data_IF_940824683052
#
_entry.id   IF_940824683052
#
_cell.length_a   1.000
_cell.length_b   1.000
_cell.length_c   1.000
_cell.angle_alpha   90.00
_cell.angle_beta   90.00
_cell.angle_gamma   90.00
#
_symmetry.space_group_name_H-M   'P 1'
#
loop_
_entity.id
_entity.type
_entity.pdbx_description
1 polymer ?
#
# COMPACT_ATOMS: atom_id res chain seq x y z
N UNK A 1 22.49 -18.24 -27.40
CA UNK A 1 22.17 -16.58 -27.12
C UNK A 1 20.76 -16.07 -26.54
N UNK A 2 20.00 -16.75 -26.31
CA UNK A 2 18.61 -16.30 -25.86
C UNK A 2 18.03 -17.49 -24.73
N UNK A 3 18.61 -19.25 -24.82
CA UNK A 3 18.43 -20.28 -23.96
C UNK A 3 19.07 -20.08 -22.32
N UNK A 4 20.07 -19.32 -22.30
CA UNK A 4 21.06 -19.09 -21.31
C UNK A 4 20.01 -17.95 -20.53
N UNK A 5 19.59 -17.06 -20.78
CA UNK A 5 18.81 -16.13 -20.34
C UNK A 5 17.41 -15.91 -19.85
N UNK A 6 16.87 -17.08 -20.52
CA UNK A 6 15.89 -17.79 -19.95
C UNK A 6 16.00 -19.03 -19.31
N UNK A 7 17.16 -19.40 -19.32
CA UNK A 7 17.52 -20.71 -18.01
C UNK A 7 17.96 -19.68 -16.69
N UNK A 8 18.62 -18.75 -16.84
CA UNK A 8 19.08 -17.95 -15.73
C UNK A 8 17.62 -17.18 -15.02
N UNK A 9 16.72 -16.78 -16.05
CA UNK A 9 15.60 -16.13 -15.36
C UNK A 9 14.98 -17.12 -14.47
N UNK A 10 14.62 -17.92 -14.73
CA UNK A 10 13.76 -19.62 -14.98
C UNK A 10 14.43 -19.91 -13.21
N UNK A 11 16.10 -19.94 -13.41
CA UNK A 11 16.17 -20.05 -11.90
C UNK A 11 16.44 -19.17 -11.17
N UNK A 12 16.55 -17.91 -11.12
CA UNK A 12 15.88 -16.97 -10.20
C UNK A 12 14.70 -17.04 -9.95
N UNK A 13 13.80 -17.16 -11.13
CA UNK A 13 12.51 -17.07 -10.67
C UNK A 13 12.36 -19.03 -9.42
N UNK A 14 12.49 -19.49 -9.85
CA UNK A 14 12.87 -20.51 -9.14
C UNK A 14 13.39 -20.36 -7.61
N UNK A 15 14.33 -19.75 -7.69
CA UNK A 15 15.28 -19.53 -6.19
C UNK A 15 14.13 -18.47 -5.61
N UNK A 16 13.56 -17.62 -5.94
CA UNK A 16 12.57 -16.86 -5.28
C UNK A 16 11.54 -17.31 -5.25
N UNK A 17 10.84 -18.21 -5.27
CA UNK A 17 9.76 -19.12 -4.99
C UNK A 17 9.69 -20.07 -4.32
N UNK A 18 11.07 -20.50 -4.18
CA UNK A 18 10.58 -21.79 -2.89
C UNK A 18 10.98 -21.41 -1.81
N UNK A 19 11.91 -20.29 -1.22
CA UNK A 19 11.74 -20.06 0.04
C UNK A 19 11.81 -18.32 0.47
N UNK A 20 11.46 -17.62 -0.55
CA UNK A 20 12.39 -16.20 -0.10
C UNK A 20 10.62 -15.46 -0.19
N UNK A 21 9.99 -15.36 -1.16
CA UNK A 21 8.64 -14.48 -1.39
C UNK A 21 7.30 -14.68 -0.08
N UNK A 22 7.63 -15.83 0.22
CA UNK A 22 6.76 -16.87 1.26
C UNK A 22 7.31 -15.78 2.90
N UNK A 23 8.49 -15.98 3.07
CA UNK A 23 9.02 -15.76 4.67
C UNK A 23 8.62 -13.90 4.14
N UNK A 24 9.61 -13.24 3.16
CA UNK A 24 9.06 -11.81 3.21
C UNK A 24 7.75 -11.62 3.57
N UNK A 25 6.70 -11.79 3.13
CA UNK A 25 5.40 -11.74 3.73
C UNK A 25 5.20 -12.56 4.89
N UNK A 26 4.88 -13.30 5.41
CA UNK A 26 5.28 -13.59 6.78
C UNK A 26 5.65 -12.57 8.07
N UNK A 27 7.23 -12.50 7.56
CA UNK A 27 8.00 -11.37 8.14
C UNK A 27 7.20 -10.17 8.16
N UNK A 28 6.38 -9.62 7.58
CA UNK A 28 6.20 -8.31 7.10
C UNK A 28 4.86 -8.66 7.82
N UNK A 29 3.90 -9.56 7.86
CA UNK A 29 2.74 -9.46 8.76
C UNK A 29 2.92 -10.03 10.34
N UNK A 30 4.26 -10.05 10.30
CA UNK A 30 4.41 -10.07 11.91
C UNK A 30 4.94 -8.73 12.01
N UNK A 31 5.12 -7.49 11.70
CA UNK A 31 5.60 -5.92 12.00
C UNK A 31 7.02 -5.91 11.85
N UNK A 32 7.62 -7.04 10.91
CA UNK A 32 8.64 -6.19 10.87
C UNK A 32 8.96 -5.29 9.49
N UNK A 33 10.25 -4.47 9.92
CA UNK A 33 10.38 -3.46 8.77
C UNK A 33 11.16 -4.33 7.73
N UNK A 34 11.53 -3.37 6.14
CA UNK A 34 12.27 -3.50 5.04
C UNK A 34 14.03 -4.22 5.43
N UNK A 35 14.50 -3.23 6.53
CA UNK A 35 16.04 -4.27 6.75
C UNK A 35 15.95 -5.27 7.95
N UNK A 36 15.08 -5.06 8.67
CA UNK A 36 14.83 -6.41 9.59
C UNK A 36 14.08 -7.42 8.75
N UNK A 37 13.72 -7.87 7.48
CA UNK A 37 13.06 -8.63 6.76
C UNK A 37 14.07 -9.21 6.13
N UNK A 38 15.23 -7.60 5.00
CA UNK A 38 16.33 -8.56 4.85
C UNK A 38 17.20 -9.10 6.08
N UNK A 39 17.89 -8.48 7.00
CA UNK A 39 18.43 -9.46 7.64
C UNK A 39 18.45 -10.97 8.27
N UNK A 40 16.91 -11.08 8.67
CA UNK A 40 16.05 -12.03 9.27
C UNK A 40 16.07 -13.44 7.66
N UNK A 41 16.15 -12.88 6.52
CA UNK A 41 15.93 -14.12 5.79
C UNK A 41 17.94 -14.71 5.69
N UNK A 42 17.71 -15.93 5.26
CA UNK A 42 19.16 -16.97 5.14
C UNK A 42 19.78 -16.77 3.78
N UNK A 43 18.77 -15.52 3.13
CA UNK A 43 19.68 -15.22 2.48
C UNK A 43 19.08 -14.26 1.25
N UNK A 44 19.96 -13.02 1.53
CA UNK A 44 19.37 -11.15 1.69
C UNK A 44 18.88 -11.10 0.08
N UNK A 45 17.74 -10.80 0.22
CA UNK A 45 17.28 -10.27 -0.69
C UNK A 45 17.94 -8.57 -1.21
N UNK A 46 17.80 -8.41 -2.43
CA UNK A 46 18.20 -6.91 -2.65
C UNK A 46 16.82 -5.95 -2.30
N UNK A 47 16.77 -4.93 -1.57
CA UNK A 47 15.88 -4.13 -1.02
C UNK A 47 14.60 -3.69 -2.20
N UNK A 48 14.95 -3.27 -3.36
CA UNK A 48 13.94 -3.20 -4.58
C UNK A 48 13.25 -4.54 -4.45
N UNK A 49 13.46 -5.51 -4.72
CA UNK A 49 12.85 -6.90 -4.42
C UNK A 49 11.92 -7.39 -3.45
N UNK A 50 12.74 -6.50 -2.51
CA UNK A 50 11.63 -6.77 -0.91
C UNK A 50 10.68 -5.88 -1.25
N UNK A 51 10.62 -4.05 -1.60
CA UNK A 51 9.56 -3.94 -1.81
C UNK A 51 8.80 -4.45 -2.31
N UNK A 52 9.33 -4.81 -3.59
CA UNK A 52 7.89 -5.27 -5.09
C UNK A 52 6.99 -6.55 -4.51
N UNK A 53 7.74 -7.56 -3.68
CA UNK A 53 6.84 -8.65 -2.82
C UNK A 53 6.02 -7.59 -1.60
N UNK A 54 6.09 -7.00 -0.93
CA UNK A 54 5.63 -6.17 -0.02
C UNK A 54 4.16 -5.14 -1.19
N UNK A 55 4.76 -4.69 -2.01
CA UNK A 55 3.84 -3.80 -2.66
C UNK A 55 2.45 -4.69 -2.91
N UNK A 56 3.06 -6.30 -3.81
CA UNK A 56 1.94 -7.19 -3.99
C UNK A 56 1.12 -7.85 -2.87
N UNK A 57 2.32 -8.14 -1.64
CA UNK A 57 1.31 -8.87 -0.76
C UNK A 57 0.45 -7.53 0.04
N UNK A 58 0.62 -6.31 -0.09
CA UNK A 58 -0.19 -5.42 0.89
C UNK A 58 -1.28 -4.98 -0.15
N UNK A 59 -0.94 -5.12 -1.27
CA UNK A 59 -2.33 -5.32 -2.49
C UNK A 59 -3.09 -6.10 -2.16
N UNK A 60 -2.68 -7.48 -1.74
CA UNK A 60 -3.47 -8.73 -1.92
C UNK A 60 -4.04 -8.74 -0.60
N UNK A 61 -3.40 -7.98 0.85
CA UNK A 61 -4.27 -7.90 1.92
C UNK A 61 -5.42 -6.51 2.10
N UNK A 62 -5.43 -6.00 0.84
CA UNK A 62 -6.33 -5.04 1.05
C UNK A 62 -5.51 -3.63 1.99
N UNK A 63 -4.14 -3.69 2.23
CA UNK A 63 -3.66 -2.62 2.90
C UNK A 63 -3.23 -1.48 2.02
N UNK A 64 -3.24 -1.72 1.14
CA UNK A 64 -2.78 -0.91 -0.49
C UNK A 64 -4.07 -1.16 -1.52
N UNK A 65 -5.00 0.10 -1.78
CA UNK A 65 -5.61 0.07 -3.01
C UNK A 65 -5.23 1.19 -3.96
N UNK A 66 -5.60 0.66 -5.54
CA UNK A 66 -5.21 1.46 -6.43
C UNK A 66 -6.22 2.30 -7.06
N UNK A 67 -7.41 2.02 -6.46
CA UNK A 67 -8.66 3.15 -6.24
C UNK A 67 -9.45 2.89 -5.17
N UNK A 68 -10.00 4.30 -5.04
CA UNK A 68 -11.03 5.04 -4.07
C UNK A 68 -11.41 3.95 -3.20
N UNK A 69 -11.27 3.82 -1.72
CA UNK A 69 -11.97 3.33 -1.05
C UNK A 69 -13.43 3.61 -1.32
N UNK A 70 -14.69 2.49 -0.90
CA UNK A 70 -16.13 2.71 -1.56
C UNK A 70 -16.21 2.86 -3.14
N UNK A 71 -15.81 2.82 -3.90
CA UNK A 71 -15.49 2.84 -5.37
C UNK A 71 -16.50 1.81 -5.98
N UNK A 72 -16.51 0.94 -5.58
CA UNK A 72 -17.26 -0.15 -5.92
C UNK A 72 -15.97 -1.14 -6.77
N UNK A 73 -14.55 -0.93 -6.67
CA UNK A 73 -13.58 -1.40 -7.47
C UNK A 73 -13.30 -2.75 -6.95
N UNK A 74 -13.50 -3.13 -5.65
CA UNK A 74 -13.40 -4.57 -4.63
C UNK A 74 -13.97 -5.43 -5.13
N UNK A 75 -15.29 -4.98 -6.09
CA UNK A 75 -16.07 -6.82 -6.68
C UNK A 75 -15.98 -7.42 -7.80
N UNK A 76 -15.63 -8.09 -7.21
CA UNK A 76 -15.37 -9.66 -8.52
C UNK A 76 -13.99 -9.93 -8.71
N UNK A 77 -13.27 -10.63 -7.36
CA UNK A 77 -12.31 -11.97 -8.37
C UNK A 77 -13.22 -12.25 -8.97
N UNK A 78 -13.71 -12.62 -10.59
CA UNK A 78 -14.13 -13.43 -11.29
C UNK A 78 -12.86 -14.82 -11.74
N UNK A 79 -14.38 -15.68 -11.15
CA UNK A 79 -13.36 -17.07 -12.39
C UNK A 79 -13.92 -17.36 -12.98
N UNK A 80 -12.77 -17.94 -14.12
CA UNK A 80 -13.18 -18.00 -15.41
C UNK A 80 -13.31 -19.72 -15.44
N UNK A 81 -14.72 -20.25 -15.59
CA UNK A 81 -15.22 -21.92 -15.20
C UNK A 81 -14.97 -22.44 -16.66
N UNK A 82 -13.92 -23.53 -17.18
CA UNK A 82 -14.49 -24.20 -18.61
C UNK A 82 -15.79 -24.90 -18.26
N UNK A 83 -16.65 -24.75 -19.51
CA UNK A 83 -17.65 -25.47 -19.45
C UNK A 83 -18.00 -25.89 -20.97
N UNK A 84 -18.41 -27.41 -20.82
CA UNK A 84 -18.05 -28.06 -22.22
C UNK A 84 -19.98 -28.44 -22.21
N UNK A 85 -20.43 -27.65 -23.60
CA UNK A 85 -21.54 -28.16 -23.72
C UNK A 85 -22.09 -29.73 -24.65
N UNK A 86 -23.46 -30.20 -24.86
CA UNK A 86 -23.38 -31.69 -25.05
C UNK A 86 -22.64 -31.71 -26.53
N UNK A 87 -22.15 -30.61 -27.25
CA UNK A 87 -21.48 -31.16 -28.76
C UNK A 87 -19.96 -31.57 -28.04
N UNK A 88 -19.22 -30.93 -27.29
CA UNK A 88 -17.82 -31.13 -26.87
C UNK A 88 -17.37 -29.62 -27.39
N UNK A 89 -18.30 -28.48 -27.69
CA UNK A 89 -17.35 -26.80 -27.43
C UNK A 89 -17.59 -26.93 -26.16
N UNK A 90 -16.15 -26.23 -26.10
CA UNK A 90 -15.27 -25.58 -24.89
C UNK A 90 -15.43 -24.38 -24.65
N UNK A 91 -16.35 -23.64 -23.59
CA UNK A 91 -16.46 -21.97 -23.45
C UNK A 91 -16.01 -21.99 -22.38
N UNK A 92 -15.75 -20.40 -21.96
CA UNK A 92 -15.22 -20.00 -20.57
C UNK A 92 -16.90 -19.17 -20.03
N UNK A 93 -16.66 -19.53 -19.05
CA UNK A 93 -18.10 -18.32 -18.29
C UNK A 93 -17.69 -18.04 -17.39
N UNK A 94 -17.81 -16.70 -17.17
CA UNK A 94 -17.49 -15.63 -16.29
C UNK A 94 -18.21 -16.00 -14.80
N UNK A 95 -17.87 -17.06 -13.92
CA UNK A 95 -18.93 -17.02 -12.73
C UNK A 95 -18.18 -15.95 -11.75
N UNK A 96 -19.27 -15.24 -11.42
CA UNK A 96 -18.97 -14.64 -9.43
C UNK A 96 -18.21 -15.70 -8.79
N UNK A 97 -17.11 -15.51 -8.29
CA UNK A 97 -16.70 -15.77 -7.66
C UNK A 97 -17.33 -15.57 -5.79
N UNK A 98 -17.53 -16.73 -4.99
CA UNK A 98 -17.68 -16.82 -3.53
C UNK A 98 -16.74 -15.74 -2.81
N UNK A 99 -17.67 -14.74 -2.39
CA UNK A 99 -17.38 -13.41 -1.41
C UNK A 99 -17.37 -14.35 -0.22
N UNK A 100 -16.39 -13.87 0.24
CA UNK A 100 -15.75 -13.98 1.58
C UNK A 100 -16.46 -12.59 2.20
N UNK A 101 -17.55 -12.35 2.88
CA UNK A 101 -18.22 -12.11 3.96
C UNK A 101 -17.17 -10.27 3.50
N UNK A 102 -17.93 -9.76 2.98
CA UNK A 102 -18.07 -8.44 2.84
C UNK A 102 -18.08 -7.52 4.00
N UNK A 103 -16.59 -7.25 4.80
CA UNK A 103 -17.24 -6.02 5.87
C UNK A 103 -18.41 -4.68 4.79
N UNK A 104 -18.93 -4.82 4.74
CA UNK A 104 -19.71 -3.70 3.87
C UNK A 104 -19.41 -2.56 4.93
N UNK A 105 -18.50 -1.84 4.83
CA UNK A 105 -18.06 -0.40 5.00
C UNK A 105 -18.49 0.32 3.87
N UNK A 106 -19.18 1.28 4.17
CA UNK A 106 -19.20 2.70 3.26
C UNK A 106 -18.39 3.70 3.78
N UNK A 107 -17.72 4.36 2.83
CA UNK A 107 -16.69 5.34 3.30
C UNK A 107 -16.69 7.04 3.07
N UNK A 108 -16.72 7.78 4.36
CA UNK A 108 -16.86 9.22 4.56
C UNK A 108 -15.34 9.78 4.14
N UNK A 109 -15.85 10.50 3.15
CA UNK A 109 -14.49 11.39 2.95
C UNK A 109 -14.40 12.55 3.83
N UNK A 110 -13.20 12.57 4.11
CA UNK A 110 -12.71 14.02 5.08
C UNK A 110 -11.19 14.27 4.29
N UNK A 111 -11.26 15.88 4.65
CA UNK A 111 -10.09 16.65 4.23
C UNK A 111 -9.52 17.02 5.32
N UNK A 112 -8.10 16.57 5.14
CA UNK A 112 -7.33 17.04 6.04
C UNK A 112 -6.60 18.72 5.78
N UNK A 113 -7.33 19.52 6.27
CA UNK A 113 -6.55 20.94 6.45
C UNK A 113 -5.58 21.47 7.48
N UNK A 114 -4.46 21.19 7.44
CA UNK A 114 -3.45 21.97 7.89
C UNK A 114 -3.94 23.21 8.51
N UNK A 115 -4.67 23.69 9.40
CA UNK A 115 -4.81 24.72 9.77
C UNK A 115 -3.74 26.00 9.72
N UNK A 116 -2.53 25.70 9.57
CA UNK A 116 -1.31 26.67 9.76
C UNK A 116 -1.20 27.15 8.25
N UNK A 117 -1.37 28.58 8.47
CA UNK A 117 -1.37 29.31 7.35
C UNK A 117 0.40 29.66 7.56
N UNK A 118 1.38 29.89 6.96
CA UNK A 118 2.82 30.67 6.90
C UNK A 118 3.08 31.59 8.04
N UNK A 119 2.01 31.87 8.36
CA UNK A 119 1.70 33.10 10.10
C UNK A 119 2.21 32.19 10.85
N UNK A 120 1.79 31.17 11.29
CA UNK A 120 0.97 30.40 13.11
C UNK A 120 2.25 29.51 13.09
N UNK A 121 2.97 29.99 13.67
CA UNK A 121 4.59 28.68 14.19
C UNK A 121 3.66 27.82 14.77
N UNK A 122 4.37 26.52 14.08
CA UNK A 122 3.52 25.15 14.96
C UNK A 122 4.33 24.98 15.98
N UNK A 123 3.79 25.28 17.55
CA UNK A 123 4.96 24.21 18.20
C UNK A 123 4.61 23.11 17.98
N UNK A 124 5.43 21.88 17.22
CA UNK A 124 5.76 21.02 17.28
C UNK A 124 5.55 20.12 18.83
N UNK A 125 5.78 20.74 20.27
CA UNK A 125 5.71 20.01 21.23
C UNK A 125 4.37 19.74 21.72
N UNK A 126 3.49 20.09 20.85
CA UNK A 126 2.08 20.35 22.37
C UNK A 126 1.19 19.36 21.95
N UNK A 127 0.80 19.35 20.42
CA UNK A 127 -0.14 18.19 20.32
C UNK A 127 0.61 18.17 18.48
N UNK A 128 0.35 16.35 17.95
CA UNK A 128 0.35 16.29 16.60
C UNK A 128 -0.88 16.41 15.89
N UNK A 129 -1.58 17.25 15.41
CA UNK A 129 -2.53 17.36 14.67
C UNK A 129 -3.24 16.55 14.16
N UNK A 130 -2.52 15.80 13.15
CA UNK A 130 -3.24 14.73 12.68
C UNK A 130 -3.41 13.32 13.30
N UNK A 131 -2.73 13.29 14.54
CA UNK A 131 -3.19 11.95 15.18
C UNK A 131 -4.57 12.65 16.16
N UNK A 132 -5.07 13.68 16.23
CA UNK A 132 -6.30 14.33 17.00
C UNK A 132 -7.25 14.29 15.76
N UNK A 133 -6.90 14.32 14.76
CA UNK A 133 -7.63 14.64 13.40
C UNK A 133 -8.21 12.89 13.40
N UNK A 134 -7.13 11.51 13.58
CA UNK A 134 -7.54 10.69 13.21
C UNK A 134 -8.60 10.23 14.34
N UNK A 135 -7.94 10.49 15.36
CA UNK A 135 -8.91 9.78 16.83
C UNK A 135 -10.26 11.15 16.84
N UNK A 136 -10.54 11.74 16.00
CA UNK A 136 -11.97 12.28 16.24
C UNK A 136 -12.46 11.58 14.91
N UNK A 137 -12.04 11.40 13.89
CA UNK A 137 -13.28 10.62 12.75
C UNK A 137 -12.65 9.18 12.66
N UNK A 138 -11.94 8.39 13.30
CA UNK A 138 -11.94 6.83 13.06
C UNK A 138 -13.14 6.70 14.02
N UNK A 139 -13.57 5.34 13.19
CA UNK A 139 -14.96 4.39 13.81
C UNK A 139 -14.22 3.42 14.46
N UNK A 140 -12.81 3.04 14.15
CA UNK A 140 -12.30 2.06 14.46
C UNK A 140 -12.14 0.63 13.34
N UNK A 141 -12.88 1.34 11.83
CA UNK A 141 -12.44 0.72 10.77
C UNK A 141 -11.30 0.39 9.66
N UNK A 142 -11.32 0.14 8.93
CA UNK A 142 -10.09 -0.14 7.94
C UNK A 142 -10.20 1.44 7.50
N UNK A 143 -9.72 2.81 7.96
CA UNK A 143 -9.13 3.85 7.18
C UNK A 143 -8.28 4.16 6.84
N UNK A 144 -8.37 4.62 5.16
CA UNK A 144 -7.37 4.98 4.13
C UNK A 144 -6.94 6.24 4.24
N UNK A 145 -6.15 6.73 3.61
CA UNK A 145 -5.72 7.79 3.36
C UNK A 145 -5.01 7.77 1.71
N UNK A 146 -5.24 8.59 0.88
CA UNK A 146 -4.81 9.22 -0.54
C UNK A 146 -3.46 9.43 -0.50
N UNK A 147 -2.25 8.98 -1.11
CA UNK A 147 -1.30 9.36 -1.36
C UNK A 147 -0.63 9.03 -2.65
N UNK A 148 0.09 10.55 -3.36
CA UNK A 148 0.15 10.77 -4.26
C UNK A 148 1.63 10.74 -4.82
N UNK A 149 2.44 9.84 -3.35
CA UNK A 149 3.80 9.38 -3.64
C UNK A 149 4.08 9.24 -4.82
N UNK A 150 3.92 8.46 -5.61
CA UNK A 150 4.04 7.73 -7.20
C UNK A 150 4.12 9.23 -7.73
N UNK A 151 3.27 10.32 -7.68
CA UNK A 151 3.70 11.04 -8.20
C UNK A 151 4.74 12.47 -8.12
N UNK A 152 5.12 12.73 -6.86
CA UNK A 152 6.37 13.05 -6.31
C UNK A 152 7.61 12.25 -6.51
N UNK A 153 7.55 10.97 -6.98
CA UNK A 153 8.90 10.18 -6.93
C UNK A 153 8.94 10.11 -8.30
N UNK A 154 7.97 10.79 -9.68
CA UNK A 154 8.58 11.05 -10.65
C UNK A 154 8.52 12.28 -11.45
N UNK A 155 7.57 13.04 -10.92
CA UNK A 155 7.96 14.37 -11.00
C UNK A 155 9.24 15.31 -10.69
N UNK A 156 10.62 15.23 -11.01
CA UNK A 156 11.53 16.49 -10.75
C UNK A 156 12.42 15.97 -9.05
N UNK A 157 11.89 15.21 -8.68
CA UNK A 157 12.50 14.39 -7.60
C UNK A 157 13.18 15.03 -6.41
N UNK A 158 12.59 16.51 -6.19
CA UNK A 158 13.36 17.63 -5.13
C UNK A 158 12.44 17.29 -3.86
N UNK A 159 10.70 17.19 -4.07
CA UNK A 159 9.52 17.13 -3.55
C UNK A 159 9.69 16.00 -2.63
N UNK A 160 10.50 14.80 -3.05
CA UNK A 160 10.29 13.30 -3.17
C UNK A 160 11.33 13.45 -2.13
N UNK A 161 12.80 13.70 -2.29
CA UNK A 161 13.83 14.02 -1.25
C UNK A 161 13.00 14.79 -0.20
N UNK A 162 12.21 15.59 -0.13
CA UNK A 162 12.09 16.84 0.87
C UNK A 162 11.24 15.54 1.51
N UNK A 163 10.37 14.78 1.09
CA UNK A 163 9.30 13.78 1.93
C UNK A 163 10.42 12.92 2.49
N UNK A 164 11.56 12.23 1.52
CA UNK A 164 12.26 11.26 2.37
C UNK A 164 13.40 12.19 3.58
N UNK A 165 13.32 13.08 3.78
CA UNK A 165 14.03 13.79 4.73
C UNK A 165 13.23 14.12 5.88
N UNK A 166 12.23 14.31 5.90
CA UNK A 166 11.46 14.02 7.15
C UNK A 166 10.86 13.06 7.44
N UNK A 167 11.25 11.86 7.02
CA UNK A 167 11.11 10.70 7.68
C UNK A 167 12.29 10.08 7.96
N UNK A 168 12.49 9.26 9.08
CA UNK A 168 13.81 8.97 9.53
C UNK A 168 13.34 7.40 9.54
N UNK A 169 14.55 6.65 10.00
CA UNK A 169 15.31 4.70 9.61
C UNK A 169 14.05 4.09 8.76
N UNK A 170 13.27 3.35 10.00
CA UNK A 170 12.78 2.02 9.19
C UNK A 170 11.17 2.74 7.56
N UNK A 171 10.60 3.50 8.56
CA UNK A 171 9.65 4.38 7.40
C UNK A 171 10.45 4.80 6.83
N UNK A 172 11.42 5.25 6.40
CA UNK A 172 12.28 5.94 4.92
C UNK A 172 12.43 5.03 4.10
N UNK A 173 13.05 3.72 4.70
CA UNK A 173 13.42 2.84 4.14
C UNK A 173 12.37 2.30 3.43
N UNK A 174 11.26 2.03 3.76
CA UNK A 174 9.51 1.59 3.46
C UNK A 174 9.12 2.70 2.25
N UNK A 175 9.18 3.58 2.41
CA UNK A 175 8.88 4.84 1.56
C UNK A 175 10.17 5.04 0.19
N UNK A 176 11.25 4.33 0.11
CA UNK A 176 12.41 4.39 -0.82
C UNK A 176 12.05 3.44 -1.26
N UNK A 177 11.43 1.86 -0.58
CA UNK A 177 11.53 0.32 -1.68
C UNK A 177 10.52 0.74 -2.18
N UNK A 178 9.55 1.25 -1.75
CA UNK A 178 8.50 0.92 -2.47
C UNK A 178 7.63 1.41 -3.81
N UNK A 179 7.16 0.51 -4.62
CA UNK A 179 7.45 1.35 -6.19
C UNK A 179 6.39 2.47 -6.31
N UNK A 180 5.71 2.17 -5.75
CA UNK A 180 4.64 3.67 -5.73
C UNK A 180 4.10 4.00 -7.09
N UNK A 181 3.69 2.53 -7.65
CA UNK A 181 3.57 2.36 -9.17
C UNK A 181 2.64 3.88 -9.75
N UNK A 182 2.98 4.23 -10.84
CA UNK A 182 2.86 5.61 -11.34
C UNK A 182 1.28 5.83 -11.90
N UNK A 183 0.57 5.92 -10.70
CA UNK A 183 -0.50 5.51 -10.98
C UNK A 183 -1.25 7.65 -11.11
N UNK A 184 -1.60 7.57 -12.84
CA UNK A 184 -2.36 8.28 -12.52
C UNK A 184 -3.59 8.81 -11.84
N UNK A 185 -3.90 7.87 -10.92
CA UNK A 185 -4.91 8.02 -10.00
C UNK A 185 -3.75 8.02 -8.61
N UNK A 186 -4.35 8.67 -7.09
CA UNK A 186 -3.41 8.51 -5.92
C UNK A 186 -3.96 6.90 -5.56
N UNK A 187 -2.86 6.57 -5.00
CA UNK A 187 -2.45 4.92 -3.92
C UNK A 187 -3.25 5.53 -2.40
N UNK A 188 -4.27 4.58 -2.36
CA UNK A 188 -4.69 4.56 -0.73
C UNK A 188 -4.38 3.70 -0.01
N UNK A 189 -3.50 4.62 1.12
CA UNK A 189 -3.33 3.44 2.31
C UNK A 189 -3.82 3.34 3.29
N UNK A 190 -3.79 1.82 4.17
CA UNK A 190 -4.74 1.90 5.42
C UNK A 190 -3.87 2.75 6.17
N UNK A 191 -4.67 3.61 7.43
CA UNK A 191 -4.10 4.15 8.14
C UNK A 191 -3.97 2.87 9.81
N UNK A 192 -2.36 2.23 9.38
CA UNK A 192 -2.21 1.26 10.35
C UNK A 192 -0.88 2.16 11.39
N UNK A 193 -0.25 1.88 12.15
CA UNK A 193 0.60 2.12 12.48
C UNK A 193 1.94 2.74 11.96
N UNK A 194 2.40 1.96 10.96
CA UNK A 194 3.18 2.45 10.09
C UNK A 194 3.08 4.19 9.70
N UNK A 195 2.07 3.95 9.29
CA UNK A 195 1.40 5.20 7.89
C UNK A 195 1.63 6.23 9.27
N UNK A 196 0.49 5.84 10.36
CA UNK A 196 0.24 6.83 11.27
C UNK A 196 1.91 7.99 11.67
N UNK A 197 2.87 6.83 11.86
CA UNK A 197 4.39 7.64 11.88
C UNK A 197 5.14 8.84 10.77
N UNK A 198 4.77 8.17 9.54
CA UNK A 198 4.79 8.78 8.53
C UNK A 198 4.17 10.46 8.46
N UNK A 199 2.30 10.26 8.15
CA UNK A 199 1.78 10.82 8.26
C UNK A 199 1.99 12.35 9.32
N UNK A 200 2.45 11.92 10.81
CA UNK A 200 2.95 12.43 12.01
C UNK A 200 4.52 13.17 11.80
N UNK A 201 5.35 12.48 11.04
CA UNK A 201 6.93 12.79 9.94
C UNK A 201 6.46 14.06 9.30
N UNK A 202 5.54 14.14 8.11
CA UNK A 202 4.91 14.90 7.59
C UNK A 202 4.18 16.05 7.93
N UNK A 203 3.83 15.90 8.84
CA UNK A 203 2.63 17.41 9.62
C UNK A 203 3.52 18.88 9.44
N UNK A 204 2.56 19.63 8.79
CA UNK A 204 3.43 21.29 8.89
C UNK A 204 4.28 20.57 7.29
N UNK A 205 5.08 19.69 6.80
CA UNK A 205 5.78 20.03 5.82
C UNK A 205 4.99 20.25 4.64
N UNK A 206 3.55 21.00 4.22
CA UNK A 206 2.97 21.05 2.90
C UNK A 206 3.19 19.31 2.15
N UNK A 207 3.45 18.18 2.51
CA UNK A 207 3.58 17.42 1.85
C UNK A 207 2.25 16.24 2.57
N UNK A 208 2.01 16.16 3.62
CA UNK A 208 0.78 15.82 4.53
C UNK A 208 -0.16 15.36 3.28
N UNK A 209 -0.35 14.84 3.27
CA UNK A 209 -1.96 13.76 1.91
C UNK A 209 -2.84 14.14 2.67
N UNK A 210 -3.76 15.12 1.60
CA UNK A 210 -5.25 15.83 1.81
C UNK A 210 -6.30 15.10 2.19
N UNK A 211 -6.36 14.30 1.97
CA UNK A 211 -7.43 12.83 1.75
C UNK A 211 -7.49 11.43 2.09
N UNK A 212 -8.60 11.91 3.72
CA UNK A 212 -8.78 10.44 4.23
C UNK A 212 -9.95 10.06 3.89
N UNK A 213 -10.63 8.07 4.47
CA UNK A 213 -11.16 7.85 4.23
C UNK A 213 -11.76 6.99 5.33
N UNK A 214 -12.75 7.43 5.80
CA UNK A 214 -13.23 6.52 7.21
C UNK A 214 -13.92 5.79 7.17
N UNK A 215 -14.26 4.46 7.40
CA UNK A 215 -15.15 3.61 7.58
C UNK A 215 -15.95 3.89 8.17
N UNK A 216 -17.31 3.51 8.06
CA UNK A 216 -18.57 4.20 8.32
C UNK A 216 -19.26 2.75 8.46
N UNK A 217 -19.73 1.89 9.19
CA UNK A 217 -20.71 0.53 9.46
C UNK A 217 -21.64 0.98 9.14
N UNK A 218 -21.96 0.24 7.81
CA UNK A 218 -23.70 0.28 7.57
C UNK A 218 -24.32 -1.18 8.67
N UNK A 219 -25.27 -0.33 9.11
CA UNK A 219 -26.24 -0.81 10.25
C UNK A 219 -27.32 -1.37 9.82
#
# INVERSE_FOLDING_TARGET
MSEDKYFEKALSDMKDSFAGKDGIKHLASLGYSVREIQASLDFPFPLDKIGRVLWDYYKSEEIILLKAPGSGAGASRSTYVKQTDAYGKQSFVKVPGEKEPSRDYSFRKEVYKDGHDIFTPVNRNETRFIVKFLANNSSGGPDFVSLDFGRLKTRNGSDWRRVLSSVTGDDRDYLEVMPWENSITGVYHLIDEQMIRILEALEGTGYLPGVFYFAVKDV
#
